data_IF_857158463410
#
_entry.id   IF_857158463410
#
_cell.length_a   1.000
_cell.length_b   1.000
_cell.length_c   1.000
_cell.angle_alpha   90.00
_cell.angle_beta   90.00
_cell.angle_gamma   90.00
#
_symmetry.space_group_name_H-M   'P 1'
#
loop_
_entity.id
_entity.type
_entity.pdbx_description
1 polymer ?
#
# COMPACT_ATOMS: atom_id res chain seq x y z
N UNK A 1 -10.23 5.84 21.51
CA UNK A 1 -8.94 5.52 21.58
C UNK A 1 -8.72 4.70 20.41
N UNK A 2 -7.53 5.10 19.89
CA UNK A 2 -6.88 4.02 18.40
C UNK A 2 -6.74 2.68 19.07
N UNK A 3 -6.96 1.58 18.54
CA UNK A 3 -6.65 0.20 18.99
C UNK A 3 -5.34 0.10 18.76
N UNK A 4 -4.66 -0.08 20.11
CA UNK A 4 -3.23 0.23 19.99
C UNK A 4 -2.52 -1.52 19.16
N UNK A 5 -1.81 -0.97 18.79
CA UNK A 5 -1.10 -2.68 17.75
C UNK A 5 -2.13 -3.72 17.32
N UNK A 6 -3.46 -3.33 16.89
CA UNK A 6 -3.87 -4.31 15.83
C UNK A 6 -4.01 -3.49 14.92
N UNK A 7 -2.92 -3.50 13.56
CA UNK A 7 -2.61 -3.45 12.12
C UNK A 7 -4.25 -4.80 11.51
N UNK A 8 -4.60 -4.24 10.76
CA UNK A 8 -5.52 -4.79 9.49
C UNK A 8 -4.82 -5.59 9.30
N UNK A 9 -5.67 -6.60 8.06
CA UNK A 9 -4.79 -7.95 7.93
C UNK A 9 -3.50 -7.05 6.32
N UNK A 10 -4.30 -6.25 6.42
CA UNK A 10 -4.22 -5.37 4.73
C UNK A 10 -2.67 -4.38 5.17
N UNK A 11 -2.77 -4.36 6.26
CA UNK A 11 -1.50 -3.49 7.05
C UNK A 11 -0.65 -4.14 8.21
N UNK A 12 -0.32 -5.53 7.94
CA UNK A 12 0.17 -6.53 8.81
C UNK A 12 1.52 -6.35 9.02
N UNK A 13 2.05 -6.99 9.76
CA UNK A 13 3.64 -7.41 9.64
C UNK A 13 4.20 -7.61 8.21
N UNK A 14 3.97 -8.26 7.44
CA UNK A 14 4.34 -8.42 5.99
C UNK A 14 4.27 -7.12 5.24
N UNK A 15 3.57 -6.80 5.27
CA UNK A 15 3.50 -4.95 4.58
C UNK A 15 4.62 -3.98 5.07
N UNK A 16 4.85 -3.76 6.39
CA UNK A 16 5.98 -3.20 6.90
C UNK A 16 6.92 -3.85 6.49
N UNK A 17 7.31 -5.02 6.98
CA UNK A 17 8.67 -5.43 6.14
C UNK A 17 8.56 -5.23 5.20
N UNK A 18 7.81 -5.44 3.97
CA UNK A 18 8.21 -5.15 2.15
C UNK A 18 7.97 -3.14 2.14
N UNK A 19 7.64 -2.60 2.90
CA UNK A 19 8.00 -1.26 2.88
C UNK A 19 9.39 -0.89 3.34
N UNK A 20 9.55 -1.59 4.78
CA UNK A 20 11.05 -0.93 5.17
C UNK A 20 12.13 -1.39 3.73
N UNK A 21 12.19 -2.94 3.67
CA UNK A 21 12.83 -3.16 2.17
C UNK A 21 12.68 -2.29 1.10
N UNK A 22 11.70 -1.86 0.65
CA UNK A 22 11.49 -0.89 -0.27
C UNK A 22 11.59 0.22 -0.42
N UNK A 23 11.97 0.76 0.99
CA UNK A 23 12.24 2.12 1.47
C UNK A 23 13.99 2.30 1.69
N UNK A 24 14.50 1.11 2.18
CA UNK A 24 16.33 1.07 2.24
C UNK A 24 16.46 0.97 0.76
N UNK A 25 15.89 0.20 -0.42
CA UNK A 25 16.38 -0.45 -1.67
C UNK A 25 16.20 1.06 -2.63
N UNK A 26 15.12 1.67 -2.32
CA UNK A 26 15.09 3.28 -2.99
C UNK A 26 16.09 4.26 -2.74
N UNK A 27 16.51 4.27 -1.67
CA UNK A 27 17.80 5.31 -1.03
C UNK A 27 19.14 4.87 -1.24
N UNK A 28 19.16 3.20 -1.63
CA UNK A 28 20.63 3.04 -1.79
C UNK A 28 20.18 3.36 -3.16
N UNK A 29 19.33 3.09 -4.38
CA UNK A 29 19.33 3.33 -5.66
C UNK A 29 19.36 5.06 -6.21
N UNK A 30 19.13 5.77 -4.93
CA UNK A 30 19.64 7.03 -4.64
C UNK A 30 20.84 7.82 -4.53
N UNK A 31 21.76 6.96 -4.26
CA UNK A 31 23.20 7.01 -3.64
C UNK A 31 23.12 7.37 -2.16
N UNK A 32 22.43 7.13 -1.43
CA UNK A 32 22.34 7.55 0.00
C UNK A 32 22.95 6.62 0.38
N UNK A 33 23.83 7.24 1.70
CA UNK A 33 25.12 5.90 2.65
C UNK A 33 24.06 5.44 3.02
N UNK A 34 24.95 3.95 3.85
CA UNK A 34 24.61 3.21 4.58
C UNK A 34 23.87 4.07 6.01
N UNK A 35 24.23 4.85 6.87
CA UNK A 35 23.26 5.55 8.01
C UNK A 35 21.76 6.04 7.43
N UNK A 36 21.37 6.79 6.13
CA UNK A 36 20.61 7.08 4.82
C UNK A 36 19.27 5.67 5.41
N UNK A 37 20.20 4.86 4.49
CA UNK A 37 19.37 3.61 3.68
C UNK A 37 18.93 2.99 5.39
N UNK A 38 19.42 2.78 6.04
CA UNK A 38 19.17 2.55 7.86
C UNK A 38 17.88 3.05 8.31
N UNK A 39 18.20 4.53 7.98
CA UNK A 39 16.77 5.11 8.44
C UNK A 39 15.55 5.12 7.78
N UNK A 40 15.87 5.19 6.35
CA UNK A 40 14.56 4.47 5.48
C UNK A 40 14.22 3.56 6.14
N UNK A 41 14.63 2.54 6.12
CA UNK A 41 14.41 1.10 6.82
C UNK A 41 13.86 1.22 8.34
N UNK A 42 14.51 1.39 9.29
CA UNK A 42 13.63 1.82 10.18
C UNK A 42 12.45 2.25 9.87
N UNK A 43 12.31 3.47 9.57
CA UNK A 43 10.99 4.42 9.28
C UNK A 43 10.30 3.90 8.10
N UNK A 44 10.13 3.04 7.84
CA UNK A 44 9.28 1.58 6.87
C UNK A 44 8.72 0.79 7.69
N UNK A 45 9.88 0.46 8.47
CA UNK A 45 9.09 -0.76 9.72
C UNK A 45 8.12 -0.52 10.51
N UNK A 46 8.39 1.09 10.72
CA UNK A 46 7.80 1.69 12.02
C UNK A 46 6.29 2.45 11.52
N UNK A 47 6.34 2.77 10.28
CA UNK A 47 5.73 4.10 9.86
C UNK A 47 3.75 3.71 10.26
N UNK A 48 3.43 2.29 10.23
CA UNK A 48 1.89 2.09 10.13
C UNK A 48 1.66 1.57 12.33
N UNK A 49 2.65 2.17 12.77
CA UNK A 49 2.63 1.60 14.20
C UNK A 49 1.40 1.42 14.72
N UNK A 50 0.53 2.79 14.73
CA UNK A 50 -0.72 3.00 15.02
C UNK A 50 -1.27 3.42 13.84
N UNK A 51 -2.37 2.40 13.67
CA UNK A 51 -3.30 2.77 12.48
C UNK A 51 -4.49 2.20 12.77
N UNK A 52 -5.45 3.33 12.48
CA UNK A 52 -6.96 2.59 12.55
C UNK A 52 -7.55 2.14 11.41
N UNK A 53 -8.27 1.01 10.97
CA UNK A 53 -9.21 0.68 9.96
C UNK A 53 -9.79 2.05 9.03
N UNK A 54 -10.35 2.60 10.10
CA UNK A 54 -10.97 4.37 10.35
C UNK A 54 -10.27 5.24 9.65
N UNK A 55 -8.61 5.11 9.53
CA UNK A 55 -7.89 6.55 9.31
C UNK A 55 -8.42 6.78 7.87
N UNK A 56 -9.09 8.15 8.24
CA UNK A 56 -8.93 9.14 6.54
C UNK A 56 -8.70 10.00 6.70
N UNK A 57 -8.81 10.37 5.22
CA UNK A 57 -8.66 12.04 4.70
C UNK A 57 -9.46 12.25 5.79
N UNK A 58 -10.88 12.22 5.72
CA UNK A 58 -11.85 13.35 6.90
C UNK A 58 -11.19 13.38 8.34
N UNK A 59 -10.54 12.50 9.26
CA UNK A 59 -9.78 13.37 10.40
C UNK A 59 -8.67 14.09 9.88
N UNK A 60 -7.99 14.16 8.99
CA UNK A 60 -6.99 14.97 8.81
C UNK A 60 -7.59 16.81 8.39
N UNK A 61 -9.06 16.33 7.66
CA UNK A 61 -9.52 17.80 7.23
C UNK A 61 -10.50 18.50 8.58
N UNK A 62 -10.58 17.16 9.99
CA UNK A 62 -10.78 17.52 10.77
C UNK A 62 -10.10 18.03 11.79
N UNK A 63 -8.31 18.64 11.45
CA UNK A 63 -7.79 18.75 12.59
C UNK A 63 -7.23 17.62 13.45
N UNK A 64 -8.21 16.21 13.34
CA UNK A 64 -7.35 15.27 14.32
C UNK A 64 -6.14 14.71 13.63
N UNK A 65 -5.18 14.68 15.04
CA UNK A 65 -3.95 13.54 14.61
C UNK A 65 -4.18 12.29 13.50
N UNK A 66 -3.36 12.65 12.43
CA UNK A 66 -3.26 10.93 11.93
C UNK A 66 -2.31 10.27 12.26
N UNK A 67 -2.76 8.75 11.84
CA UNK A 67 -1.75 7.87 12.38
C UNK A 67 -0.77 7.95 11.88
N UNK A 68 -0.08 8.79 11.01
CA UNK A 68 1.57 9.08 10.76
C UNK A 68 1.86 10.27 11.94
N UNK A 69 1.41 11.27 12.46
CA UNK A 69 1.88 11.66 13.54
C UNK A 69 1.93 10.96 14.78
N UNK A 70 0.93 10.88 15.10
CA UNK A 70 0.67 9.60 16.62
C UNK A 70 1.88 8.45 16.38
N UNK A 71 1.69 7.87 15.53
CA UNK A 71 2.53 7.08 15.18
C UNK A 71 3.88 7.69 15.39
N UNK A 72 4.60 8.26 14.80
CA UNK A 72 5.93 9.25 15.07
C UNK A 72 5.99 9.41 16.34
N UNK A 73 5.32 9.98 17.12
CA UNK A 73 5.07 10.38 18.55
C UNK A 73 5.60 9.15 19.32
N UNK A 74 4.26 8.62 19.09
CA UNK A 74 4.74 7.40 20.45
C UNK A 74 6.19 6.45 20.08
N UNK A 75 6.75 6.23 18.75
CA UNK A 75 7.97 5.74 18.47
C UNK A 75 9.21 6.91 18.50
N UNK A 76 9.33 7.88 19.19
CA UNK A 76 10.01 8.92 19.03
C UNK A 76 11.06 8.68 20.18
N UNK A 77 10.07 8.53 22.09
CA UNK A 77 11.09 8.10 22.79
C UNK A 77 12.15 6.68 22.46
N UNK A 78 11.83 5.53 21.84
CA UNK A 78 12.28 4.65 21.23
C UNK A 78 13.78 4.71 20.35
N UNK A 79 13.17 5.80 19.40
CA UNK A 79 14.29 6.09 18.90
C UNK A 79 15.32 6.98 19.84
N UNK A 80 14.98 7.71 20.43
CA UNK A 80 15.91 8.74 21.15
C UNK A 80 16.69 8.07 21.79
N UNK A 81 16.34 7.21 22.09
CA UNK A 81 17.19 6.28 23.06
C UNK A 81 18.24 5.13 22.71
N UNK A 82 17.89 4.98 21.00
CA UNK A 82 18.70 4.22 19.86
C UNK A 82 20.03 4.68 19.37
N UNK A 83 19.39 6.00 18.77
CA UNK A 83 19.88 6.33 17.57
C UNK A 83 20.61 7.86 18.14
N UNK A 84 21.07 9.22 17.52
CA UNK A 84 21.64 10.28 17.70
C UNK A 84 20.43 10.82 17.39
N UNK A 85 20.57 12.12 17.99
CA UNK A 85 19.28 13.13 18.06
C UNK A 85 18.85 13.61 16.10
N UNK A 86 19.57 13.94 15.42
CA UNK A 86 19.73 13.77 14.07
C UNK A 86 19.04 12.55 13.26
N UNK A 87 19.87 11.42 13.52
CA UNK A 87 19.04 10.37 12.85
C UNK A 87 17.44 9.92 13.42
N UNK A 88 17.23 10.10 15.09
CA UNK A 88 15.90 10.18 15.61
C UNK A 88 14.91 10.98 14.90
N UNK A 89 15.17 12.05 14.81
CA UNK A 89 14.44 13.34 14.10
C UNK A 89 14.52 12.50 12.60
N UNK A 90 15.51 12.54 12.04
CA UNK A 90 15.36 11.84 10.12
C UNK A 90 14.08 10.47 9.92
N UNK A 91 13.97 9.39 11.01
CA UNK A 91 13.59 8.88 11.30
C UNK A 91 11.91 9.22 11.91
N UNK A 92 11.55 10.04 12.42
CA UNK A 92 10.37 10.31 12.86
C UNK A 92 9.75 11.05 12.16
N UNK A 93 10.64 12.37 11.32
CA UNK A 93 9.82 12.86 10.08
C UNK A 93 9.59 12.12 9.06
N UNK A 94 10.66 10.97 8.46
CA UNK A 94 10.00 10.25 7.63
C UNK A 94 8.43 9.30 7.68
N UNK A 95 8.41 9.28 9.12
CA UNK A 95 6.99 8.48 9.24
C UNK A 95 5.77 9.77 9.71
N UNK A 96 6.36 10.51 10.22
CA UNK A 96 5.13 11.44 10.30
C UNK A 96 4.46 12.45 8.94
N UNK A 97 5.48 12.07 8.03
CA UNK A 97 5.15 12.75 6.65
C UNK A 97 4.76 11.65 5.72
N UNK A 98 4.70 10.72 5.87
CA UNK A 98 4.74 9.52 4.52
C UNK A 98 3.92 9.70 3.76
N UNK A 99 2.45 9.59 4.67
CA UNK A 99 1.15 10.34 3.43
C UNK A 99 1.23 11.33 2.54
N UNK A 100 2.01 11.96 2.85
CA UNK A 100 2.11 13.24 1.39
C UNK A 100 3.12 13.07 0.75
N UNK A 101 3.28 12.92 -0.53
CA UNK A 101 4.16 13.26 -1.47
C UNK A 101 5.10 14.24 -1.24
N UNK A 102 6.20 14.09 -1.79
CA UNK A 102 7.44 15.32 -1.64
C UNK A 102 7.06 16.28 -3.50
N UNK A 103 7.38 17.39 -2.73
CA UNK A 103 7.10 18.38 -3.93
C UNK A 103 8.36 18.12 -4.63
N UNK A 104 8.74 18.28 -6.44
CA UNK A 104 9.20 17.82 -7.47
C UNK A 104 10.59 18.35 -6.96
N UNK A 105 10.59 19.70 -6.67
CA UNK A 105 11.64 20.34 -6.52
C UNK A 105 12.28 20.52 -5.26
N UNK A 106 12.04 19.53 -4.47
CA UNK A 106 12.71 18.91 -3.01
C UNK A 106 13.22 17.69 -2.90
N UNK A 107 12.73 16.84 -4.27
CA UNK A 107 13.48 15.30 -4.23
C UNK A 107 15.14 15.60 -4.02
N UNK A 108 15.36 14.63 -3.69
CA UNK A 108 16.53 13.76 -2.85
C UNK A 108 17.37 15.13 -1.90
N UNK A 109 15.91 15.92 -1.04
CA UNK A 109 16.19 16.17 -0.29
C UNK A 109 16.35 15.36 1.06
N UNK A 110 15.18 14.38 1.00
CA UNK A 110 14.88 13.90 2.60
C UNK A 110 14.72 12.62 1.98
N UNK A 111 15.96 11.68 1.35
CA UNK A 111 16.20 10.16 0.85
C UNK A 111 15.16 9.45 1.76
N UNK A 112 15.60 9.12 2.91
CA UNK A 112 15.06 8.23 3.62
C UNK A 112 13.39 8.74 3.74
N UNK A 113 12.55 9.61 3.77
CA UNK A 113 11.48 10.30 3.80
C UNK A 113 10.60 9.94 2.25
N UNK A 114 11.34 10.10 1.03
CA UNK A 114 11.14 9.68 0.00
C UNK A 114 10.78 8.11 0.05
N UNK A 115 11.94 7.27 0.25
CA UNK A 115 12.45 5.58 0.12
C UNK A 115 10.70 5.37 1.42
N UNK A 116 10.53 5.69 2.08
CA UNK A 116 9.46 5.18 3.28
C UNK A 116 7.89 5.78 2.25
N UNK A 117 7.99 7.15 1.41
CA UNK A 117 6.40 7.52 0.59
C UNK A 117 6.34 6.39 -0.80
N UNK A 118 7.58 6.82 -0.90
CA UNK A 118 7.75 5.82 -2.76
C UNK A 118 7.04 4.12 -2.37
N UNK A 119 8.10 3.28 -1.14
CA UNK A 119 7.93 2.14 -1.11
C UNK A 119 6.57 1.86 -0.56
N UNK A 120 5.52 2.90 0.28
CA UNK A 120 4.59 2.71 0.76
C UNK A 120 3.48 2.58 -0.28
N UNK A 121 3.38 3.91 -1.17
CA UNK A 121 2.20 4.72 -2.17
C UNK A 121 2.61 4.00 -3.50
N UNK A 122 4.01 3.54 -3.84
CA UNK A 122 4.44 2.61 -5.54
C UNK A 122 4.45 1.04 -5.33
N UNK A 123 5.22 0.75 -4.49
CA UNK A 123 5.53 -0.50 -4.25
C UNK A 123 4.69 -1.71 -4.05
N UNK A 124 4.03 -0.96 -2.59
CA UNK A 124 2.96 -1.50 -1.71
C UNK A 124 1.33 -1.34 -2.32
N UNK A 125 1.04 -0.72 -2.74
CA UNK A 125 -0.42 0.51 -2.75
C UNK A 125 -0.81 -0.25 -5.03
N UNK A 126 0.35 -0.65 -5.44
CA UNK A 126 0.22 -0.75 -6.77
C UNK A 126 0.10 -2.30 -7.46
N UNK A 127 0.98 -2.47 -8.74
CA UNK A 127 0.64 -3.86 -8.98
C UNK A 127 -0.54 -4.66 -9.08
N UNK A 128 0.11 -6.03 -9.12
CA UNK A 128 -1.16 -7.10 -9.37
C UNK A 128 -1.54 -7.40 -8.09
N UNK A 129 -0.45 -7.34 -7.16
CA UNK A 129 -0.48 -7.56 -5.62
C UNK A 129 -1.98 -6.58 -5.43
N UNK A 130 -2.13 -5.44 -5.80
CA UNK A 130 -3.12 -4.57 -5.25
C UNK A 130 -4.40 -5.23 -5.52
N UNK A 131 -5.00 -5.51 -6.18
CA UNK A 131 -5.78 -6.77 -6.57
C UNK A 131 -6.25 -7.19 -5.11
N UNK A 132 -5.40 -8.29 -4.96
CA UNK A 132 -5.73 -9.09 -3.01
C UNK A 132 -5.48 -7.96 -2.35
N UNK A 133 -5.05 -6.84 -2.22
CA UNK A 133 -4.87 -6.21 -1.26
C UNK A 133 -6.08 -5.64 -1.07
N UNK A 134 -6.16 -4.73 -1.98
CA UNK A 134 -7.58 -3.81 -1.84
C UNK A 134 -8.73 -4.77 -1.54
N UNK A 135 -9.25 -5.92 -2.75
CA UNK A 135 -10.42 -6.42 -2.55
C UNK A 135 -10.94 -7.29 -1.29
N UNK A 136 -9.46 -7.24 -0.34
CA UNK A 136 -9.79 -8.05 1.13
C UNK A 136 -9.83 -6.71 1.93
N UNK A 137 -9.22 -5.81 1.62
CA UNK A 137 -9.41 -4.25 2.69
C UNK A 137 -11.02 -3.69 2.48
N UNK A 138 -11.01 -3.92 0.82
CA UNK A 138 -12.93 -3.34 1.46
C UNK A 138 -13.77 -3.94 1.56
N UNK A 139 -13.62 -5.40 2.54
CA UNK A 139 -14.12 -5.95 3.29
C UNK A 139 -14.19 -5.61 4.79
N UNK A 140 -13.08 -5.36 4.94
CA UNK A 140 -13.03 -5.11 6.59
C UNK A 140 -13.01 -3.21 6.65
N UNK A 141 -13.30 -2.72 5.80
CA UNK A 141 -13.57 -1.64 5.85
C UNK A 141 -15.18 -1.41 6.71
N UNK A 142 -15.09 -0.37 7.54
CA UNK A 142 -16.69 0.05 7.91
C UNK A 142 -17.46 0.63 7.52
N UNK A 143 -17.25 1.30 6.38
CA UNK A 143 -18.14 2.29 5.73
C UNK A 143 -18.51 1.64 4.61
N UNK A 144 -18.55 0.30 4.22
CA UNK A 144 -18.74 -1.07 3.30
C UNK A 144 -19.44 -2.09 3.82
N UNK A 145 -19.41 -2.06 5.00
CA UNK A 145 -20.20 -2.62 6.13
C UNK A 145 -21.91 -2.03 6.94
N UNK A 146 -21.06 -0.81 6.53
CA UNK A 146 -22.24 0.01 7.13
C UNK A 146 -23.28 0.00 5.47
N UNK A 147 -23.03 0.16 4.74
CA UNK A 147 -23.53 0.43 3.18
C UNK A 147 -24.36 -0.95 3.27
N UNK A 148 -23.72 -2.03 3.19
CA UNK A 148 -24.48 -3.68 3.08
C UNK A 148 -25.40 -3.65 4.43
N UNK A 149 -25.71 -3.25 5.78
CA UNK A 149 -26.00 -3.27 6.43
C UNK A 149 -27.88 -2.24 5.78
N UNK A 150 -27.51 -0.83 5.38
CA UNK A 150 -28.34 0.02 4.75
C UNK A 150 -29.09 -0.96 3.24
N UNK A 151 -28.47 -1.79 2.55
CA UNK A 151 -28.95 -2.18 1.20
C UNK A 151 -29.62 -3.59 1.85
N UNK A 152 -29.40 -3.76 2.90
CA UNK A 152 -29.97 -5.13 3.33
C UNK A 152 -29.35 -6.44 3.02
N UNK A 153 -27.94 -6.19 2.65
CA UNK A 153 -27.19 -6.93 2.30
C UNK A 153 -26.85 -8.53 3.15
N UNK A 154 -27.24 -9.20 3.13
CA UNK A 154 -26.54 -10.39 3.89
C UNK A 154 -25.49 -11.44 3.79
N UNK A 155 -24.50 -11.89 4.35
CA UNK A 155 -23.24 -12.38 3.89
C UNK A 155 -23.62 -13.53 2.98
N UNK A 156 -24.85 -14.14 3.92
CA UNK A 156 -25.40 -15.54 2.52
C UNK A 156 -25.87 -15.36 0.92
N UNK A 157 -25.95 -13.99 0.92
CA UNK A 157 -26.62 -13.60 -0.34
C UNK A 157 -24.97 -13.50 -1.38
N UNK A 158 -24.75 -14.79 -1.99
CA UNK A 158 -23.52 -14.46 -2.92
C UNK A 158 -23.48 -13.88 -3.85
N UNK A 159 -24.73 -13.44 -4.58
CA UNK A 159 -24.50 -12.58 -5.47
C UNK A 159 -24.31 -10.98 -4.87
N UNK A 160 -25.18 -10.35 -4.54
CA UNK A 160 -25.35 -9.26 -3.59
C UNK A 160 -23.99 -8.84 -2.75
N UNK A 161 -23.46 -9.82 -2.62
CA UNK A 161 -21.81 -9.72 -2.06
C UNK A 161 -21.25 -9.49 -3.10
N UNK A 162 -20.95 -10.47 -3.69
CA UNK A 162 -20.36 -10.50 -5.08
C UNK A 162 -20.43 -9.24 -5.82
N UNK A 163 -21.61 -8.56 -6.13
CA UNK A 163 -22.13 -7.41 -7.13
C UNK A 163 -21.42 -5.93 -6.22
N UNK A 164 -21.40 -6.01 -4.86
CA UNK A 164 -20.95 -5.24 -3.52
C UNK A 164 -18.77 -5.05 -3.70
N UNK A 165 -18.50 -6.14 -4.11
CA UNK A 165 -17.10 -6.89 -3.90
C UNK A 165 -16.65 -6.14 -5.52
N UNK A 166 -17.50 -6.22 -6.14
CA UNK A 166 -17.05 -5.70 -7.21
C UNK A 166 -16.71 -4.22 -7.23
N UNK A 167 -18.29 -3.64 -7.05
CA UNK A 167 -18.38 -2.12 -7.20
C UNK A 167 -17.56 -1.08 -6.26
N UNK A 168 -17.28 -2.08 -4.80
CA UNK A 168 -16.16 -1.53 -3.85
C UNK A 168 -15.30 -1.66 -4.45
N UNK A 169 -14.12 -2.33 -4.82
CA UNK A 169 -12.97 -2.75 -5.42
C UNK A 169 -12.83 -1.98 -6.85
N UNK A 170 -13.84 -1.41 -7.85
CA UNK A 170 -13.68 -0.86 -9.20
C UNK A 170 -13.61 0.67 -8.61
N UNK A 171 -14.41 1.17 -7.73
CA UNK A 171 -14.39 2.03 -6.95
C UNK A 171 -13.19 3.02 -6.67
N UNK A 172 -12.13 1.93 -5.93
CA UNK A 172 -11.29 2.33 -5.20
C UNK A 172 -10.37 2.39 -6.34
N UNK A 173 -10.45 1.62 -6.94
CA UNK A 173 -9.21 0.87 -8.36
C UNK A 173 -9.36 2.49 -9.03
N UNK A 174 -10.61 2.84 -9.65
CA UNK A 174 -10.48 4.45 -10.56
C UNK A 174 -10.09 5.34 -9.99
N UNK A 175 -9.79 5.64 -8.72
CA UNK A 175 -9.86 6.73 -7.76
C UNK A 175 -7.65 6.34 -8.07
N UNK A 176 -7.16 5.40 -7.62
CA UNK A 176 -6.10 5.10 -7.75
C UNK A 176 -5.38 5.35 -9.12
N UNK A 177 -5.82 4.85 -10.39
CA UNK A 177 -5.82 4.84 -11.54
C UNK A 177 -5.90 6.73 -11.82
N UNK A 178 -6.78 7.57 -11.45
CA UNK A 178 -6.69 8.91 -11.39
C UNK A 178 -5.39 9.38 -10.59
N UNK A 179 -5.24 9.02 -9.46
CA UNK A 179 -4.26 9.54 -8.41
C UNK A 179 -3.19 9.41 -9.33
N UNK A 180 -2.37 8.32 -9.92
CA UNK A 180 -0.65 8.10 -10.44
C UNK A 180 -0.90 7.74 -11.54
N UNK A 181 -2.00 7.98 -12.90
CA UNK A 181 -1.75 8.24 -13.91
C UNK A 181 -1.12 9.41 -14.54
N UNK A 182 -1.07 10.76 -13.64
CA UNK A 182 -0.70 11.66 -13.57
C UNK A 182 0.72 12.04 -13.27
N UNK A 183 1.53 11.78 -14.26
CA UNK A 183 2.92 11.58 -13.95
C UNK A 183 3.81 13.22 -13.69
N UNK A 184 2.95 13.94 -13.95
CA UNK A 184 3.18 15.49 -13.29
C UNK A 184 3.91 16.06 -12.35
N UNK A 185 2.89 14.83 -11.08
CA UNK A 185 3.30 14.73 -9.66
C UNK A 185 4.23 13.90 -8.95
N UNK A 186 4.88 13.08 -10.22
CA UNK A 186 5.66 12.06 -9.78
C UNK A 186 7.13 12.52 -10.30
N UNK A 187 8.46 11.38 -9.46
CA UNK A 187 9.65 12.20 -10.03
C UNK A 187 9.87 11.56 -11.52
N UNK A 188 10.34 12.26 -12.31
CA UNK A 188 10.81 11.60 -13.94
C UNK A 188 11.53 10.02 -13.69
N UNK A 189 12.76 9.76 -12.54
CA UNK A 189 13.34 8.44 -12.24
C UNK A 189 12.33 7.33 -11.53
N UNK A 190 10.74 7.36 -11.60
CA UNK A 190 10.18 6.39 -10.96
C UNK A 190 8.95 6.32 -11.91
N UNK A 191 9.11 7.01 -13.15
CA UNK A 191 8.04 7.19 -13.84
C UNK A 191 7.65 5.82 -14.95
N UNK A 192 8.56 4.78 -15.03
CA UNK A 192 8.70 3.75 -15.54
C UNK A 192 8.42 2.65 -14.62
N UNK A 193 8.37 3.00 -13.46
CA UNK A 193 7.91 2.08 -12.42
C UNK A 193 6.71 2.43 -12.23
N UNK A 194 6.39 3.15 -11.79
CA UNK A 194 4.89 4.07 -11.94
C UNK A 194 3.58 3.12 -12.98
N UNK A 195 4.27 3.75 -14.27
CA UNK A 195 3.82 3.35 -15.56
C UNK A 195 3.44 1.50 -15.18
N UNK A 196 4.20 0.62 -15.08
CA UNK A 196 4.09 -0.78 -15.14
C UNK A 196 3.35 -1.35 -13.93
N UNK A 197 3.35 -0.42 -12.73
CA UNK A 197 2.55 -0.47 -11.62
C UNK A 197 1.29 -0.09 -11.56
N UNK A 198 0.82 0.71 -12.66
CA UNK A 198 -0.89 1.51 -12.83
C UNK A 198 -1.31 0.38 -14.14
N UNK A 199 -0.54 -0.29 -15.01
CA UNK A 199 -1.11 -1.19 -15.92
C UNK A 199 -1.80 -2.35 -15.18
N UNK A 200 -1.06 -2.69 -13.98
CA UNK A 200 -1.80 -3.62 -13.62
C UNK A 200 -3.40 -2.90 -13.24
N UNK A 201 -3.15 -1.70 -12.61
CA UNK A 201 -4.79 -1.45 -11.96
C UNK A 201 -6.16 -0.84 -13.47
N UNK A 202 -5.30 -0.89 -14.12
CA UNK A 202 -6.14 -0.75 -15.70
C UNK A 202 -6.40 -2.10 -16.34
N UNK A 203 -5.87 -3.24 -16.30
CA UNK A 203 -5.94 -4.64 -16.49
C UNK A 203 -7.32 -5.07 -15.51
N UNK A 204 -6.85 -4.64 -13.71
CA UNK A 204 -8.16 -4.99 -13.07
C UNK A 204 -9.35 -4.07 -13.62
N UNK A 205 -9.44 -3.19 -13.47
CA UNK A 205 -10.56 -2.03 -13.82
C UNK A 205 -11.55 -2.65 -15.05
N UNK A 206 -10.64 -3.34 -16.34
CA UNK A 206 -11.42 -3.62 -17.43
C UNK A 206 -11.94 -4.86 -16.85
N UNK A 207 -11.15 -5.89 -15.78
CA UNK A 207 -11.37 -7.09 -15.61
C UNK A 207 -12.99 -7.21 -15.38
N UNK A 208 -13.15 -6.46 -14.19
CA UNK A 208 -14.11 -5.42 -13.44
C UNK A 208 -15.49 -4.96 -14.08
N UNK A 209 -15.29 -4.13 -14.94
CA UNK A 209 -16.10 -3.91 -15.97
C UNK A 209 -16.64 -4.65 -16.82
N UNK A 210 -15.75 -5.15 -17.37
CA UNK A 210 -16.04 -6.69 -18.52
C UNK A 210 -16.87 -7.80 -17.62
N UNK A 211 -16.99 -7.74 -15.87
CA UNK A 211 -17.25 -8.79 -15.17
C UNK A 211 -16.65 -10.00 -15.91
N UNK A 212 -14.89 -9.94 -16.18
CA UNK A 212 -14.34 -11.45 -16.21
C UNK A 212 -14.60 -12.37 -14.98
N UNK A 213 -15.12 -13.65 -15.14
CA UNK A 213 -15.21 -14.46 -14.69
C UNK A 213 -14.40 -14.86 -13.33
N UNK A 214 -12.76 -14.58 -13.43
CA UNK A 214 -11.63 -14.86 -12.75
C UNK A 214 -11.65 -13.74 -11.98
N UNK A 215 -11.53 -12.35 -12.57
CA UNK A 215 -11.31 -11.29 -11.64
C UNK A 215 -12.96 -11.21 -10.82
N UNK A 216 -13.73 -11.03 -11.13
CA UNK A 216 -15.41 -11.52 -10.37
C UNK A 216 -14.52 -12.62 -9.07
N UNK A 217 -14.48 -13.82 -9.47
CA UNK A 217 -14.34 -14.66 -8.26
C UNK A 217 -13.01 -14.14 -7.54
N UNK A 218 -11.86 -13.62 -7.70
CA UNK A 218 -10.84 -13.18 -7.26
C UNK A 218 -11.26 -12.09 -6.10
N UNK A 219 -11.99 -10.96 -6.65
CA UNK A 219 -12.21 -10.09 -6.20
C UNK A 219 -13.03 -10.45 -4.86
N UNK A 220 -14.30 -11.10 -5.25
CA UNK A 220 -15.39 -11.55 -4.05
C UNK A 220 -14.84 -12.44 -3.11
N UNK A 221 -14.01 -13.15 -3.56
CA UNK A 221 -13.32 -13.99 -2.54
C UNK A 221 -12.53 -13.60 -1.77
N UNK A 222 -11.50 -12.60 -1.94
CA UNK A 222 -10.93 -11.41 -1.06
C UNK A 222 -11.67 -11.21 0.02
N UNK A 223 -12.63 -10.20 -0.93
CA UNK A 223 -13.86 -9.18 -0.33
C UNK A 223 -14.45 -9.85 1.14
N UNK A 224 -15.18 -11.40 0.80
CA UNK A 224 -15.52 -12.27 1.81
C UNK A 224 -14.66 -12.59 2.64
N UNK A 225 -13.29 -12.64 2.65
CA UNK A 225 -12.38 -12.98 3.41
C UNK A 225 -11.95 -11.77 4.39
N UNK A 226 -12.50 -10.27 3.78
CA UNK A 226 -11.94 -9.21 4.61
C UNK A 226 -13.76 -8.94 5.67
N UNK A 227 -14.43 -9.86 5.13
CA UNK A 227 -15.89 -9.41 5.98
C UNK A 227 -15.14 -10.10 7.72
N UNK A 228 -14.64 -11.53 7.68
CA UNK A 228 -14.66 -12.29 8.39
C UNK A 228 -14.39 -11.89 9.74
N UNK A 229 -15.06 -12.10 11.06
CA UNK A 229 -14.43 -11.67 11.97
C UNK A 229 -12.50 -11.79 12.49
N UNK A 230 -12.17 -12.99 12.21
CA UNK A 230 -11.12 -13.23 12.23
C UNK A 230 -9.97 -13.63 10.37
N UNK A 231 -10.15 -12.46 9.88
CA UNK A 231 -9.64 -12.54 8.62
C UNK A 231 -8.51 -13.35 8.42
N UNK A 232 -7.90 -14.32 7.61
CA UNK A 232 -6.42 -14.63 7.66
C UNK A 232 -5.44 -13.95 6.86
N UNK A 233 -4.01 -14.34 7.08
CA UNK A 233 -3.36 -13.22 6.38
C UNK A 233 -2.97 -13.13 4.99
N UNK A 234 -3.05 -12.54 4.59
CA UNK A 234 -3.31 -11.99 3.31
C UNK A 234 -2.45 -12.67 2.14
N UNK A 235 -0.97 -12.79 2.85
CA UNK A 235 -0.59 -14.14 1.42
C UNK A 235 -0.55 -15.96 1.76
N UNK A 236 -1.19 -15.87 2.60
CA UNK A 236 -1.50 -17.06 3.08
C UNK A 236 -3.00 -16.90 1.93
N UNK A 237 -3.90 -16.34 2.05
CA UNK A 237 -5.01 -15.84 0.76
C UNK A 237 -4.52 -16.18 -0.52
N UNK A 238 -4.07 -15.19 -0.66
CA UNK A 238 -3.22 -15.08 -2.02
C UNK A 238 -2.69 -16.58 -2.80
N UNK A 239 -1.85 -17.68 -1.28
CA UNK A 239 -1.24 -18.86 -2.01
C UNK A 239 -2.47 -19.92 -2.08
N UNK A 240 -3.17 -19.45 -1.52
CA UNK A 240 -4.63 -20.63 -1.43
C UNK A 240 -6.05 -20.27 -2.97
N UNK A 241 -5.60 -19.01 -3.16
CA UNK A 241 -6.81 -18.82 -4.68
C UNK A 241 -6.26 -19.86 -5.56
N UNK A 242 -7.80 -20.29 -6.38
CA UNK A 242 -7.17 -20.84 -7.06
C UNK A 242 -8.01 -19.84 -8.58
N UNK A 243 -6.73 -19.70 -9.01
CA UNK A 243 -7.08 -18.71 -10.69
C UNK A 243 -8.07 -19.84 -11.66
N UNK A 244 -9.48 -19.29 -12.25
CA UNK A 244 -10.23 -19.51 -13.45
C UNK A 244 -10.25 -19.45 -14.53
N UNK A 245 -9.00 -18.43 -15.19
CA UNK A 245 -8.87 -17.90 -15.79
C UNK A 245 -7.50 -17.28 -16.19
N UNK A 246 -7.45 -16.87 -17.51
CA UNK A 246 -5.92 -16.40 -17.48
C UNK A 246 -5.41 -14.89 -16.47
N UNK A 247 -6.45 -14.03 -16.42
CA UNK A 247 -6.22 -13.02 -16.07
C UNK A 247 -5.80 -13.06 -14.40
N UNK A 248 -6.96 -13.35 -13.77
CA UNK A 248 -6.42 -14.29 -12.30
C UNK A 248 -5.35 -14.52 -11.99
N UNK A 249 -4.85 -15.37 -13.19
CA UNK A 249 -3.61 -16.48 -13.16
C UNK A 249 -2.12 -15.67 -13.29
N UNK A 250 -2.95 -14.48 -14.03
CA UNK A 250 -1.79 -13.69 -13.97
C UNK A 250 -1.41 -12.86 -13.01
N UNK A 251 -3.00 -12.49 -12.29
CA UNK A 251 -2.28 -11.78 -11.29
C UNK A 251 -2.13 -12.29 -10.17
N UNK A 252 -2.13 -13.83 -9.75
CA UNK A 252 -1.49 -14.79 -8.99
C UNK A 252 -0.41 -14.55 -9.03
N UNK A 253 0.57 -14.89 -10.37
CA UNK A 253 1.46 -15.11 -10.49
C UNK A 253 2.68 -13.94 -10.19
N UNK A 254 2.60 -12.93 -10.74
CA UNK A 254 2.89 -11.78 -10.30
C UNK A 254 2.87 -11.24 -9.02
N UNK A 255 1.68 -11.61 -8.34
CA UNK A 255 1.37 -11.29 -6.70
C UNK A 255 2.22 -12.41 -6.07
N UNK A 256 2.65 -12.99 -6.43
CA UNK A 256 3.47 -14.55 -5.38
C UNK A 256 5.24 -14.01 -5.96
N UNK A 257 5.09 -13.49 -7.25
CA UNK A 257 6.68 -13.16 -7.61
C UNK A 257 7.10 -11.98 -6.55
N UNK A 258 6.05 -11.13 -6.43
CA UNK A 258 6.22 -9.82 -5.45
C UNK A 258 6.62 -10.41 -4.08
N UNK A 259 5.59 -11.40 -3.33
CA UNK A 259 5.80 -11.73 -1.95
C UNK A 259 7.12 -12.39 -2.17
N UNK A 260 8.02 -13.63 -3.15
CA UNK A 260 8.95 -14.03 -2.84
C UNK A 260 10.20 -13.05 -3.01
N UNK A 261 10.18 -11.73 -3.58
CA UNK A 261 10.93 -10.66 -3.78
C UNK A 261 11.30 -10.51 -5.25
N UNK A 262 11.24 -12.24 -5.92
CA UNK A 262 12.17 -11.80 -7.63
C UNK A 262 11.70 -10.61 -8.14
N UNK A 263 10.34 -10.05 -7.82
CA UNK A 263 10.17 -8.29 -8.67
C UNK A 263 11.04 -7.76 -7.87
N UNK A 264 11.55 -7.14 -7.15
CA UNK A 264 12.69 -6.67 -6.44
C UNK A 264 13.78 -6.53 -7.42
N UNK A 265 14.33 -7.23 -8.19
CA UNK A 265 15.33 -6.53 -9.41
C UNK A 265 14.82 -6.16 -10.25
N UNK A 266 13.46 -6.82 -11.04
CA UNK A 266 13.13 -5.74 -12.00
C UNK A 266 12.52 -4.38 -11.58
N UNK A 267 12.21 -4.01 -10.45
CA UNK A 267 11.62 -2.79 -10.05
C UNK A 267 12.87 -2.00 -9.92
N UNK A 268 13.71 -2.62 -9.06
CA UNK A 268 15.10 -1.46 -9.42
C UNK A 268 15.82 -1.03 -10.87
N UNK A 269 15.58 -1.95 -11.66
CA UNK A 269 15.93 -1.54 -12.85
C UNK A 269 14.83 -0.37 -13.41
N UNK A 270 13.81 -0.31 -13.20
CA UNK A 270 12.41 0.43 -13.77
C UNK A 270 12.84 1.38 -12.99
N UNK A 271 13.31 1.98 -11.72
CA UNK A 271 13.81 3.31 -11.41
C UNK A 271 15.32 3.69 -12.06
N UNK A 272 15.34 4.80 -12.34
CA UNK A 272 16.32 5.04 -12.78
C UNK A 272 17.65 5.89 -11.75
N UNK A 273 18.71 6.21 -11.95
CA UNK A 273 19.47 6.70 -11.50
C UNK A 273 19.05 8.17 -11.52
N UNK A 274 18.73 9.69 -10.64
CA UNK A 274 18.87 10.56 -10.84
C UNK A 274 19.97 11.09 -11.54
N UNK A 275 20.46 11.74 -12.80
CA UNK A 275 21.85 12.23 -13.46
C UNK A 275 21.90 13.39 -12.14
N UNK A 276 23.06 13.18 -11.81
CA UNK A 276 23.98 14.13 -10.92
C UNK A 276 23.72 15.50 -11.99
N UNK A 277 22.83 16.35 -11.00
CA UNK A 277 23.13 17.65 -11.21
C UNK A 277 24.43 18.46 -10.55
N UNK A 278 25.11 18.58 -11.50
CA UNK A 278 26.43 19.22 -11.14
C UNK A 278 26.36 20.69 -10.85
#
# INVERSE_FOLDING_TARGET
>A
MAKQGKLTSAHNLGHVQRVSYYAGMYAGKMGAGANVVHQARVAGWSHDRIRDASDTIAQKLRGEKTHESMGAEYMKPMFDKRYSAKDSKAITKAMAMHGTMPKLDAIGREVAREGVIYADKFFEANGAYIAFRRSMFMGERADWRAEMKKRGIKVADKKAVSDLAVEATLKETKKRIAKFSDLSSIPKHMHDLVKYQVEWQHKLQKGLEGKDPGIVKLVTALFQEGLKKNPRDLGAVIKSHRPIGEIDAAFKQEANAYLSGELAGKFRKLIKKPKKVK
#
